data_IF_589520381348
#
_entry.id   IF_589520381348
#
_cell.length_a   1.000
_cell.length_b   1.000
_cell.length_c   1.000
_cell.angle_alpha   90.00
_cell.angle_beta   90.00
_cell.angle_gamma   90.00
#
_symmetry.space_group_name_H-M   'P 1'
#
loop_
_entity.id
_entity.type
_entity.pdbx_description
1 polymer ?
#
# COMPACT_ATOMS: atom_id res chain seq x y z
N UNK A 1 31.00 -18.43 12.40
CA UNK A 1 31.63 -17.60 12.37
C UNK A 1 31.96 -16.88 10.94
N UNK A 2 32.42 -15.80 10.16
CA UNK A 2 32.18 -14.58 9.23
C UNK A 2 33.72 -14.42 9.38
N UNK A 3 33.95 -14.37 7.80
CA UNK A 3 35.10 -13.18 7.47
C UNK A 3 34.79 -12.01 6.38
N UNK A 4 34.30 -10.80 6.92
CA UNK A 4 34.16 -10.32 5.84
C UNK A 4 34.70 -8.95 6.04
N UNK A 5 35.52 -8.98 4.35
CA UNK A 5 35.98 -7.50 3.84
C UNK A 5 35.56 -6.26 3.86
N UNK A 6 35.82 -5.53 4.55
CA UNK A 6 35.17 -3.95 4.86
C UNK A 6 36.26 -2.96 3.75
N UNK A 7 35.78 -2.55 2.52
CA UNK A 7 36.80 -2.04 1.25
C UNK A 7 36.45 -0.23 2.04
N UNK A 8 35.54 -0.26 2.87
CA UNK A 8 35.95 1.34 3.32
C UNK A 8 38.03 1.29 4.63
N UNK A 9 38.11 0.40 4.81
CA UNK A 9 39.49 0.53 5.58
C UNK A 9 40.40 -0.84 4.79
N UNK A 10 39.59 -1.29 3.69
CA UNK A 10 41.05 -2.53 3.63
C UNK A 10 41.57 -3.48 4.82
N UNK A 11 40.33 -4.02 5.16
CA UNK A 11 40.25 -4.89 6.23
C UNK A 11 39.37 -6.14 6.17
N UNK A 12 40.18 -7.70 6.54
CA UNK A 12 39.08 -8.15 6.75
C UNK A 12 38.67 -8.58 7.99
N UNK A 13 38.01 -8.27 8.47
CA UNK A 13 37.27 -8.93 10.42
C UNK A 13 36.66 -10.15 10.38
N UNK A 14 36.97 -10.53 11.30
CA UNK A 14 36.66 -12.14 11.97
C UNK A 14 35.23 -11.45 12.52
N UNK A 15 34.25 -12.06 12.76
CA UNK A 15 33.38 -11.93 13.74
C UNK A 15 32.58 -13.50 13.77
N UNK A 16 31.96 -13.70 14.81
CA UNK A 16 31.32 -14.78 15.42
C UNK A 16 29.91 -13.86 15.73
N UNK A 17 29.02 -14.37 14.78
CA UNK A 17 27.14 -14.01 14.83
C UNK A 17 26.52 -15.26 15.21
N UNK A 18 25.40 -14.97 16.41
CA UNK A 18 24.82 -16.22 17.21
C UNK A 18 23.53 -15.67 15.88
N UNK A 19 23.05 -17.48 15.38
CA UNK A 19 21.98 -17.55 14.85
C UNK A 19 20.58 -17.53 15.60
N UNK A 20 19.70 -16.51 16.02
CA UNK A 20 19.08 -16.66 16.45
C UNK A 20 17.72 -15.79 15.92
N UNK A 21 16.35 -16.09 16.64
CA UNK A 21 15.04 -14.86 16.02
C UNK A 21 15.37 -13.25 16.13
N UNK A 22 15.31 -13.00 15.13
CA UNK A 22 15.47 -11.24 15.63
C UNK A 22 13.87 -10.79 14.84
N UNK A 23 12.81 -10.13 15.29
CA UNK A 23 12.44 -8.96 14.89
C UNK A 23 12.84 -7.87 13.95
N UNK A 24 12.41 -8.27 12.95
CA UNK A 24 12.76 -7.47 11.62
C UNK A 24 11.82 -6.31 11.73
N UNK A 25 12.38 -4.76 12.10
CA UNK A 25 10.78 -3.87 12.39
C UNK A 25 10.41 -3.53 10.75
N UNK A 26 9.05 -3.40 10.41
CA UNK A 26 8.33 -3.54 8.83
C UNK A 26 8.01 -1.60 8.90
N UNK A 27 7.79 -1.31 9.96
CA UNK A 27 7.37 -0.05 10.70
C UNK A 27 8.01 1.02 10.90
N UNK A 28 7.83 1.77 10.68
CA UNK A 28 9.07 3.54 11.06
C UNK A 28 7.96 4.30 10.95
N UNK A 29 7.77 5.26 12.46
CA UNK A 29 7.14 6.15 12.49
C UNK A 29 7.43 7.67 12.90
N UNK A 30 7.31 8.45 12.79
CA UNK A 30 7.49 9.79 13.48
C UNK A 30 6.09 11.03 13.69
N UNK A 31 6.25 11.62 14.17
CA UNK A 31 5.32 12.97 14.29
C UNK A 31 5.57 14.18 13.94
N UNK A 32 5.01 14.82 12.65
CA UNK A 32 6.21 15.65 12.52
C UNK A 32 5.45 16.74 12.70
N UNK A 33 6.08 18.31 12.39
CA UNK A 33 6.33 19.39 13.22
C UNK A 33 4.67 19.77 12.79
N UNK A 34 3.93 19.85 12.02
CA UNK A 34 2.35 19.96 11.70
C UNK A 34 1.53 18.99 12.55
N UNK A 35 1.96 18.46 13.48
CA UNK A 35 1.10 17.17 13.78
C UNK A 35 0.78 16.02 13.25
N UNK A 36 0.87 16.09 11.69
CA UNK A 36 0.94 14.53 11.39
C UNK A 36 1.61 13.69 10.91
N UNK A 37 1.04 12.49 12.06
CA UNK A 37 1.53 11.27 11.91
C UNK A 37 2.21 10.80 10.60
N UNK A 38 3.55 10.37 10.50
CA UNK A 38 4.25 9.53 9.69
C UNK A 38 4.42 8.46 9.69
N UNK A 39 3.90 7.17 9.12
CA UNK A 39 4.23 6.11 9.24
C UNK A 39 4.43 5.33 8.11
N UNK A 40 6.06 4.69 8.01
CA UNK A 40 6.31 3.91 6.13
C UNK A 40 6.13 2.56 6.96
N UNK A 41 5.78 1.96 6.12
CA UNK A 41 5.56 0.46 6.08
C UNK A 41 5.93 -0.12 4.74
N UNK A 42 7.57 -0.65 5.22
CA UNK A 42 8.17 -1.40 4.24
C UNK A 42 7.78 -3.08 3.61
N UNK A 43 7.26 -3.35 4.54
CA UNK A 43 6.47 -4.76 3.64
C UNK A 43 5.32 -5.05 4.83
N UNK A 44 4.57 -6.46 4.15
CA UNK A 44 3.47 -6.84 5.10
C UNK A 44 3.48 -8.44 5.77
N UNK A 45 4.86 -8.32 6.85
CA UNK A 45 4.85 -9.27 7.62
C UNK A 45 3.85 -9.81 8.89
N UNK A 46 3.65 -10.64 9.40
CA UNK A 46 2.75 -11.30 10.27
C UNK A 46 2.65 -10.11 11.79
N UNK A 47 4.05 -9.56 12.20
CA UNK A 47 4.21 -8.47 13.01
C UNK A 47 3.76 -6.98 12.46
N UNK A 48 3.84 -7.07 11.12
CA UNK A 48 3.43 -5.71 10.99
C UNK A 48 1.83 -5.01 11.18
N UNK A 49 1.04 -5.43 11.44
CA UNK A 49 -0.77 -5.20 12.16
C UNK A 49 -0.29 -4.68 13.36
N UNK A 50 0.39 -5.62 14.37
CA UNK A 50 0.71 -5.11 15.82
C UNK A 50 1.70 -4.23 15.92
N UNK A 51 2.95 -3.67 15.04
CA UNK A 51 4.08 -2.31 15.15
C UNK A 51 2.74 -1.54 14.58
N UNK A 52 2.23 -1.28 13.17
CA UNK A 52 1.35 -0.05 12.93
C UNK A 52 0.18 0.14 13.89
N UNK A 53 -0.52 -0.34 14.42
CA UNK A 53 -1.29 -0.33 16.12
C UNK A 53 -0.68 0.03 17.05
N UNK A 54 0.34 -0.31 17.09
CA UNK A 54 1.44 0.53 18.54
C UNK A 54 1.86 1.77 17.81
N UNK A 55 2.36 2.34 16.21
CA UNK A 55 2.89 3.48 15.87
C UNK A 55 1.63 4.39 15.71
N UNK A 56 0.37 4.32 15.38
CA UNK A 56 -0.49 4.73 15.48
C UNK A 56 -1.13 5.22 16.77
N UNK A 57 -1.04 4.55 18.01
CA UNK A 57 -1.43 4.57 19.47
C UNK A 57 -0.52 6.11 20.03
N UNK A 58 0.69 5.50 19.70
CA UNK A 58 2.01 5.95 20.19
C UNK A 58 1.66 7.98 19.23
N UNK A 59 1.19 7.85 18.29
CA UNK A 59 1.13 9.20 17.77
C UNK A 59 -0.04 10.25 18.31
N UNK A 60 -1.08 8.96 18.44
CA UNK A 60 -2.34 9.72 19.12
C UNK A 60 -2.24 10.09 20.01
N UNK A 61 -1.47 9.39 21.13
CA UNK A 61 -0.82 9.98 22.25
C UNK A 61 0.04 11.80 22.12
N UNK A 62 0.61 11.48 21.25
CA UNK A 62 1.55 12.53 20.77
C UNK A 62 0.78 13.71 20.31
N UNK A 63 -0.51 13.53 20.24
CA UNK A 63 -1.28 14.26 19.16
C UNK A 63 -1.62 14.41 18.03
N UNK A 64 -1.41 13.45 17.35
CA UNK A 64 -1.15 13.51 15.64
C UNK A 64 -2.82 14.01 15.92
N UNK A 65 -3.06 14.67 14.71
CA UNK A 65 -4.17 14.94 14.30
C UNK A 65 -5.20 14.90 12.52
N UNK A 66 -3.64 13.68 11.97
CA UNK A 66 -4.01 13.51 10.38
C UNK A 66 -2.72 12.52 10.23
N UNK A 67 -2.86 11.68 9.72
CA UNK A 67 -1.90 10.78 9.37
C UNK A 67 -1.74 9.93 7.96
N UNK A 68 -0.48 10.16 7.49
CA UNK A 68 0.17 9.54 6.47
C UNK A 68 0.58 8.16 6.46
N UNK A 69 0.08 7.42 5.70
CA UNK A 69 0.54 6.23 5.62
C UNK A 69 1.51 5.60 4.24
N UNK A 70 2.65 5.56 4.20
CA UNK A 70 3.73 5.52 3.32
C UNK A 70 3.60 3.64 2.60
N UNK A 71 3.49 3.93 1.62
CA UNK A 71 3.11 2.19 0.59
C UNK A 71 4.34 2.70 -0.46
N UNK A 72 4.87 3.50 -0.61
CA UNK A 72 5.56 3.65 -1.86
C UNK A 72 6.95 2.62 -1.97
N UNK A 73 7.45 1.77 -2.70
CA UNK A 73 8.09 0.88 -2.89
C UNK A 73 8.01 -0.48 -1.96
N UNK A 74 6.83 -0.61 -1.40
CA UNK A 74 6.16 -1.85 -0.63
C UNK A 74 5.46 -2.77 -1.60
N UNK A 75 6.32 -4.05 -2.00
CA UNK A 75 5.25 -4.96 -2.84
C UNK A 75 4.46 -5.67 -2.25
N UNK A 76 3.75 -5.34 -1.00
CA UNK A 76 2.90 -6.46 -0.62
C UNK A 76 3.87 -7.68 0.56
N UNK A 77 3.32 -8.24 0.71
CA UNK A 77 3.60 -9.36 2.09
C UNK A 77 2.17 -9.95 2.11
N UNK A 78 2.10 -10.51 3.67
CA UNK A 78 1.16 -11.10 3.97
C UNK A 78 -0.27 -10.29 4.07
N UNK A 79 -1.04 -10.80 3.34
CA UNK A 79 -2.39 -10.15 3.17
C UNK A 79 -3.39 -10.12 4.66
N UNK A 80 -3.05 -11.41 5.09
CA UNK A 80 -4.03 -10.98 6.53
C UNK A 80 -3.06 -9.52 7.12
N UNK A 81 -1.94 -9.44 7.45
CA UNK A 81 -1.51 -8.21 7.99
C UNK A 81 -2.14 -7.17 7.18
N UNK A 82 -2.50 -6.55 6.12
CA UNK A 82 -3.29 -5.87 5.52
C UNK A 82 -4.35 -5.50 6.16
N UNK A 83 -5.08 -6.65 5.79
CA UNK A 83 -6.34 -7.10 6.19
C UNK A 83 -6.82 -6.02 7.93
N UNK A 84 -5.63 -6.85 8.97
CA UNK A 84 -5.66 -6.86 10.14
C UNK A 84 -5.90 -5.16 10.40
N UNK A 85 -4.65 -4.12 9.86
CA UNK A 85 -4.31 -3.08 9.23
C UNK A 85 -5.50 -2.44 9.07
N UNK A 86 -6.66 -2.48 8.08
CA UNK A 86 -7.28 -1.99 7.47
C UNK A 86 -8.46 -2.22 8.53
N UNK A 87 -8.58 -3.23 8.85
CA UNK A 87 -10.08 -3.47 9.98
C UNK A 87 -9.79 -2.76 11.30
N UNK A 88 -8.28 -2.62 12.07
CA UNK A 88 -8.13 -0.97 12.86
C UNK A 88 -8.19 0.20 12.45
N UNK A 89 -8.45 0.47 10.85
CA UNK A 89 -8.46 1.70 10.69
C UNK A 89 -10.10 2.32 10.28
N UNK A 90 -10.61 1.21 9.58
CA UNK A 90 -12.09 1.59 9.30
C UNK A 90 -12.85 1.22 10.31
N UNK A 91 -14.22 2.13 10.34
CA UNK A 91 -15.28 1.55 11.43
C UNK A 91 -16.05 0.17 10.87
N UNK A 92 -16.82 -0.25 11.82
CA UNK A 92 -16.93 -1.49 11.87
C UNK A 92 -17.80 -1.97 10.14
N UNK A 93 -17.98 -2.88 10.12
CA UNK A 93 -19.13 -3.51 9.18
C UNK A 93 -18.37 -3.07 7.92
N UNK A 94 -17.46 -2.54 7.23
CA UNK A 94 -17.08 -1.86 6.09
C UNK A 94 -15.91 -2.74 5.28
N UNK A 95 -16.60 -3.04 4.23
CA UNK A 95 -15.61 -4.65 3.52
C UNK A 95 -14.34 -3.82 3.17
N UNK A 96 -13.08 -5.05 3.27
CA UNK A 96 -12.06 -4.33 3.30
C UNK A 96 -11.93 -5.30 1.76
N UNK A 97 -11.76 -6.72 1.30
CA UNK A 97 -11.76 -7.10 0.00
C UNK A 97 -12.36 -8.44 -0.30
N UNK A 98 -12.56 -8.91 -1.51
CA UNK A 98 -13.43 -9.76 -1.50
C UNK A 98 -12.52 -10.81 -2.66
N UNK A 99 -12.91 -12.34 -2.31
CA UNK A 99 -11.88 -13.36 -3.10
C UNK A 99 -12.82 -13.73 -4.31
N UNK A 100 -12.54 -14.14 -5.18
CA UNK A 100 -13.00 -14.94 -6.11
C UNK A 100 -12.04 -16.03 -7.14
N UNK A 101 -12.42 -17.18 -7.43
CA UNK A 101 -12.03 -17.83 -7.88
C UNK A 101 -12.13 -19.17 -7.85
N UNK A 102 -11.73 -20.02 -9.08
CA UNK A 102 -12.16 -21.50 -9.94
C UNK A 102 -11.46 -22.21 -8.47
N UNK A 103 -12.29 -23.35 -8.03
CA UNK A 103 -12.18 -24.13 -7.11
C UNK A 103 -12.07 -23.78 -5.64
N UNK A 104 -12.48 -22.14 -5.31
CA UNK A 104 -12.38 -21.65 -4.00
C UNK A 104 -13.57 -21.02 -3.67
N UNK A 105 -14.63 -21.11 -2.54
CA UNK A 105 -15.92 -20.43 -2.46
C UNK A 105 -15.18 -18.95 -2.45
N UNK A 106 -16.12 -18.51 -2.74
CA UNK A 106 -16.43 -16.33 -2.55
C UNK A 106 -16.25 -16.01 -1.20
N UNK A 107 -15.44 -15.30 -1.09
CA UNK A 107 -14.89 -14.68 0.41
C UNK A 107 -15.09 -12.96 0.56
N UNK A 108 -15.88 -12.47 1.27
CA UNK A 108 -15.91 -11.09 1.79
C UNK A 108 -15.48 -10.96 3.04
N UNK A 109 -14.10 -10.23 3.36
CA UNK A 109 -13.93 -9.84 4.30
C UNK A 109 -14.11 -8.45 4.73
N UNK A 110 -14.50 -7.80 6.12
CA UNK A 110 -15.12 -6.85 6.61
C UNK A 110 -14.48 -6.67 8.24
N UNK A 111 -14.43 -5.09 8.25
CA UNK A 111 -14.22 -4.87 9.82
C UNK A 111 -15.10 -4.94 10.38
N UNK A 112 -14.66 -5.70 11.74
CA UNK A 112 -15.27 -6.64 13.04
C UNK A 112 -14.48 -5.80 14.22
N UNK A 113 -13.85 -5.49 14.37
CA UNK A 113 -12.49 -5.19 15.29
C UNK A 113 -13.79 -4.12 16.64
N UNK A 114 -14.17 -3.50 16.03
CA UNK A 114 -14.82 -2.01 16.51
C UNK A 114 -14.09 -0.82 16.95
N UNK A 115 -12.59 -0.75 15.86
CA UNK A 115 -11.70 0.30 16.21
C UNK A 115 -11.90 1.25 15.13
N UNK A 116 -12.38 2.28 15.04
CA UNK A 116 -11.68 3.46 13.90
C UNK A 116 -10.42 4.23 14.22
N UNK A 117 -9.73 4.68 13.40
CA UNK A 117 -9.31 5.70 13.16
C UNK A 117 -9.78 7.20 12.72
N UNK A 118 -10.20 8.09 13.76
CA UNK A 118 -11.17 8.96 13.55
C UNK A 118 -10.14 9.99 12.93
N UNK A 119 -9.23 10.43 12.03
CA UNK A 119 -8.22 12.03 11.87
C UNK A 119 -8.62 11.14 10.32
N UNK A 120 -7.98 12.36 9.24
CA UNK A 120 -7.75 12.77 8.22
C UNK A 120 -6.81 11.48 7.72
N UNK A 121 -6.65 10.86 6.69
CA UNK A 121 -5.74 9.37 6.28
C UNK A 121 -5.52 9.81 4.71
N UNK A 122 -4.19 10.06 4.21
CA UNK A 122 -3.44 10.23 3.30
C UNK A 122 -2.45 8.77 3.18
N UNK A 123 -2.95 8.17 1.88
CA UNK A 123 -1.45 7.08 1.63
C UNK A 123 -1.02 7.79 0.37
N UNK A 124 0.60 7.41 0.89
CA UNK A 124 1.50 7.51 -0.28
C UNK A 124 1.68 5.81 -1.16
N UNK A 125 1.77 6.32 -2.70
CA UNK A 125 1.57 5.02 -3.14
C UNK A 125 2.36 4.87 -4.42
N UNK A 126 2.90 4.38 -5.12
CA UNK A 126 3.80 3.81 -6.39
C UNK A 126 3.61 2.69 -6.85
N UNK A 127 4.49 2.71 -8.38
CA UNK A 127 4.28 2.10 -9.29
C UNK A 127 4.57 0.43 -8.74
N UNK A 128 5.56 0.68 -7.17
CA UNK A 128 6.34 -0.53 -6.77
C UNK A 128 4.80 -1.01 -5.76
N UNK A 129 4.00 -0.53 -5.44
CA UNK A 129 2.96 -0.42 -4.39
C UNK A 129 1.82 -1.96 -4.84
N UNK A 130 2.01 -2.85 -3.65
CA UNK A 130 1.68 -3.76 -5.10
C UNK A 130 0.96 -5.34 -3.58
N UNK A 131 0.27 -6.01 -4.43
CA UNK A 131 -0.89 -6.80 -3.40
C UNK A 131 -1.40 -6.42 -2.33
N UNK A 132 -0.95 -6.92 -0.91
CA UNK A 132 -1.20 -6.68 0.14
C UNK A 132 -1.25 -5.09 0.66
N UNK A 133 -0.34 -4.11 -0.04
CA UNK A 133 -0.74 -2.63 -0.03
C UNK A 133 -1.60 -2.51 -0.90
N UNK A 134 -1.69 -2.86 -2.47
CA UNK A 134 -3.05 -2.47 -2.68
C UNK A 134 -4.95 -2.84 -2.18
N UNK A 135 -4.47 -4.00 -1.55
CA UNK A 135 -5.69 -4.59 -0.32
C UNK A 135 -6.08 -2.93 0.62
N UNK A 136 -5.32 -2.70 1.23
CA UNK A 136 -4.83 -1.83 1.83
C UNK A 136 -5.38 -0.73 1.15
N UNK A 137 -5.13 0.08 0.31
CA UNK A 137 -4.95 0.95 -0.54
C UNK A 137 -6.60 1.21 -0.83
N UNK A 138 -7.30 0.01 -1.50
CA UNK A 138 -8.29 -0.12 -2.41
C UNK A 138 -9.53 -0.32 -0.80
N UNK A 139 -9.28 -0.77 -0.05
CA UNK A 139 -9.82 -0.79 1.38
C UNK A 139 -10.32 1.03 1.79
N UNK A 140 -9.06 1.63 2.01
CA UNK A 140 -9.77 3.09 2.33
C UNK A 140 -10.14 3.54 1.21
N UNK A 141 -9.69 3.33 0.08
CA UNK A 141 -10.05 4.60 -0.92
C UNK A 141 -11.68 4.25 -1.09
N UNK A 142 -12.36 3.12 -1.63
CA UNK A 142 -13.33 2.81 -1.76
C UNK A 142 -14.25 2.72 -0.58
N UNK A 143 -13.87 2.80 0.45
CA UNK A 143 -14.61 3.28 2.21
C UNK A 143 -14.76 4.81 2.26
N UNK A 144 -13.99 5.53 0.86
CA UNK A 144 -13.99 6.77 0.98
C UNK A 144 -13.04 7.69 2.74
N UNK A 145 -12.32 6.58 3.34
CA UNK A 145 -11.71 6.57 4.42
C UNK A 145 -10.01 7.04 4.20
N UNK A 146 -9.69 7.13 3.16
CA UNK A 146 -8.24 7.95 3.27
C UNK A 146 -8.40 8.11 1.37
N UNK A 147 -7.34 9.78 1.45
CA UNK A 147 -6.98 10.29 0.15
C UNK A 147 -5.71 9.43 -0.27
N UNK A 148 -6.05 9.07 -1.86
CA UNK A 148 -4.64 8.33 -2.25
C UNK A 148 -3.80 9.27 -3.05
N UNK A 149 -2.46 9.61 -2.99
CA UNK A 149 -1.11 10.32 -3.14
C UNK A 149 -0.25 9.60 -3.89
N UNK A 150 0.24 10.05 -5.07
CA UNK A 150 1.56 9.60 -5.72
C UNK A 150 1.15 9.16 -7.17
N UNK A 151 1.44 8.09 -7.40
CA UNK A 151 1.41 6.95 -8.57
C UNK A 151 0.83 5.83 -8.86
N UNK A 152 0.03 5.55 -9.81
CA UNK A 152 -0.60 4.62 -10.14
C UNK A 152 -0.09 2.74 -9.23
N UNK A 153 -0.54 2.28 -8.69
CA UNK A 153 -0.26 0.87 -8.46
C UNK A 153 0.39 -0.10 -8.80
N UNK A 154 1.01 -1.14 -8.90
CA UNK A 154 1.47 -2.19 -9.54
C UNK A 154 0.05 -2.92 -10.60
N UNK A 155 -0.52 -3.06 -9.81
CA UNK A 155 -1.94 -4.03 -10.29
C UNK A 155 -1.95 -5.25 -10.15
N UNK A 156 -1.25 -6.10 -8.79
CA UNK A 156 -1.26 -7.15 -8.91
C UNK A 156 -2.89 -7.96 -7.85
N UNK A 157 -3.81 -7.75 -8.33
CA UNK A 157 -5.06 -8.40 -7.77
C UNK A 157 -4.96 -10.26 -7.78
N UNK A 158 -4.12 -10.88 -7.45
CA UNK A 158 -4.47 -12.00 -7.70
C UNK A 158 -3.56 -13.16 -6.22
N UNK A 159 -4.23 -13.38 -5.40
CA UNK A 159 -3.82 -14.77 -4.21
C UNK A 159 -3.33 -15.86 -5.16
N UNK A 160 -2.41 -16.03 -4.64
CA UNK A 160 -1.84 -17.55 -4.92
C UNK A 160 -1.99 -18.43 -3.44
N UNK A 161 -1.96 -19.97 -3.71
CA UNK A 161 -2.01 -20.62 -2.92
C UNK A 161 -0.32 -21.83 -3.16
N UNK A 162 0.03 -22.21 -2.20
CA UNK A 162 1.14 -22.93 -1.82
C UNK A 162 0.76 -24.45 -1.72
N UNK A 163 0.51 -25.52 -2.49
CA UNK A 163 0.13 -26.95 -2.16
C UNK A 163 1.27 -28.27 -2.33
N UNK A 164 1.28 -28.44 -1.29
CA UNK A 164 2.23 -29.69 -0.94
C UNK A 164 1.90 -30.85 -1.72
N UNK A 165 3.27 -31.22 -1.92
CA UNK A 165 2.95 -32.52 -3.39
C UNK A 165 3.50 -33.91 -2.26
N UNK A 166 3.13 -35.00 -2.98
CA UNK A 166 3.05 -36.26 -2.11
C UNK A 166 4.78 -36.49 -2.08
N UNK A 167 5.58 -36.23 -2.88
CA UNK A 167 7.16 -36.28 -3.13
C UNK A 167 8.03 -35.28 -2.46
N UNK A 168 6.95 -34.50 -1.69
CA UNK A 168 7.90 -33.36 -1.01
C UNK A 168 8.29 -32.02 -1.72
N UNK A 169 7.57 -31.77 -2.96
CA UNK A 169 7.93 -30.57 -3.64
C UNK A 169 6.50 -29.51 -3.27
N UNK A 170 7.06 -28.52 -3.85
CA UNK A 170 5.27 -27.38 -3.69
C UNK A 170 5.30 -27.20 -4.55
N UNK A 171 3.77 -26.80 -4.95
CA UNK A 171 3.57 -26.00 -6.33
C UNK A 171 2.78 -25.11 -5.78
N UNK A 172 3.29 -23.79 -5.96
CA UNK A 172 2.40 -22.11 -6.22
C UNK A 172 1.39 -22.02 -7.55
N UNK A 173 0.17 -21.64 -7.40
CA UNK A 173 -0.86 -21.67 -8.00
C UNK A 173 -1.40 -20.30 -7.80
N UNK A 174 -2.20 -19.58 -8.68
CA UNK A 174 -3.15 -19.15 -8.39
C UNK A 174 -4.42 -19.07 -8.11
N UNK A 175 -5.29 -19.10 -7.52
CA UNK A 175 -6.56 -19.80 -7.10
C UNK A 175 -7.29 -19.05 -6.88
N UNK A 176 -7.36 -17.31 -6.83
CA UNK A 176 -8.00 -15.94 -6.63
C UNK A 176 -7.49 -15.15 -7.58
N UNK A 177 -8.32 -14.20 -8.03
CA UNK A 177 -8.89 -12.11 -7.92
C UNK A 177 -8.82 -12.24 -6.75
N UNK A 178 -8.50 -11.16 -5.98
CA UNK A 178 -9.38 -10.38 -5.55
C UNK A 178 -9.64 -8.48 -5.64
N UNK A 179 -10.76 -8.23 -5.62
CA UNK A 179 -11.77 -7.79 -6.03
C UNK A 179 -11.74 -6.23 -4.65
N UNK A 180 -11.66 -4.59 -5.09
CA UNK A 180 -11.68 -3.98 -4.11
C UNK A 180 -13.04 -4.09 -3.48
N UNK A 181 -13.69 -3.07 -2.12
CA UNK A 181 -15.06 -2.54 -1.94
C UNK A 181 -15.97 -2.45 -2.93
N UNK A 182 -15.58 -1.57 -3.97
CA UNK A 182 -16.40 -1.52 -4.98
C UNK A 182 -16.86 -2.38 -5.94
N UNK A 183 -15.99 -3.38 -5.81
CA UNK A 183 -16.12 -4.59 -6.71
C UNK A 183 -14.83 -4.66 -8.07
N UNK A 184 -14.35 -3.52 -8.03
CA UNK A 184 -13.54 -3.53 -9.50
C UNK A 184 -12.44 -4.51 -9.07
N UNK A 185 -11.72 -5.51 -9.96
CA UNK A 185 -10.50 -6.37 -9.98
C UNK A 185 -9.23 -5.41 -10.30
N UNK A 186 -8.32 -4.80 -9.65
CA UNK A 186 -7.00 -4.47 -9.44
C UNK A 186 -5.98 -4.78 -10.51
N UNK A 187 -6.62 -6.42 -10.94
CA UNK A 187 -5.36 -7.26 -11.78
C UNK A 187 -5.05 -6.70 -13.05
N UNK A 188 -3.56 -6.17 -12.99
CA UNK A 188 -3.01 -5.43 -14.18
C UNK A 188 -3.70 -4.13 -14.72
N UNK A 189 -4.73 -3.68 -13.36
CA UNK A 189 -5.05 -2.24 -13.33
C UNK A 189 -4.59 -1.50 -13.09
N UNK A 190 -4.14 -1.91 -11.82
CA UNK A 190 -3.46 -1.27 -10.67
C UNK A 190 -4.78 -0.07 -9.98
N UNK A 191 -4.22 0.90 -8.88
CA UNK A 191 -5.31 1.67 -8.12
C UNK A 191 -4.99 3.18 -8.65
N UNK A 192 -5.53 3.95 -9.31
CA UNK A 192 -5.62 5.20 -9.54
C UNK A 192 -5.56 6.46 -8.29
N UNK A 193 -4.32 6.96 -7.99
CA UNK A 193 -4.43 7.98 -7.30
C UNK A 193 -4.74 9.18 -7.24
N UNK A 194 -5.95 9.89 -5.97
CA UNK A 194 -6.73 10.60 -5.91
C UNK A 194 -6.37 12.23 -6.32
N UNK A 195 -5.14 12.18 -5.89
CA UNK A 195 -3.70 13.04 -6.24
C UNK A 195 -2.79 12.43 -7.18
N UNK A 196 -2.72 12.56 -8.33
CA UNK A 196 -1.27 12.03 -9.48
C UNK A 196 -0.03 13.02 -9.47
N UNK A 197 0.79 12.94 -8.60
CA UNK A 197 1.86 13.17 -8.23
C UNK A 197 3.03 12.51 -8.45
N UNK A 198 4.71 12.40 -9.27
CA UNK A 198 5.50 11.80 -9.76
C UNK A 198 6.38 11.66 -9.04
N UNK A 199 7.00 11.40 -8.43
CA UNK A 199 8.45 11.65 -7.72
C UNK A 199 9.35 12.36 -8.61
N UNK A 200 9.87 13.34 -8.28
CA UNK A 200 10.66 13.95 -9.01
C UNK A 200 12.13 13.79 -9.19
N UNK A 201 12.87 13.54 -10.58
CA UNK A 201 13.60 12.54 -11.26
C UNK A 201 15.10 12.68 -10.39
N UNK A 202 15.44 14.04 -10.11
CA UNK A 202 16.67 14.37 -9.30
C UNK A 202 16.52 13.18 -7.63
N UNK A 203 15.35 13.23 -7.43
CA UNK A 203 14.97 12.28 -6.20
C UNK A 203 15.10 10.82 -6.60
N UNK A 204 14.71 10.22 -7.88
CA UNK A 204 14.76 9.00 -7.94
C UNK A 204 16.01 8.40 -7.87
N UNK A 205 17.23 8.77 -7.32
CA UNK A 205 18.62 8.42 -7.37
C UNK A 205 19.19 8.64 -6.11
N UNK A 206 18.18 8.90 -5.25
CA UNK A 206 18.57 8.68 -4.06
C UNK A 206 18.17 8.25 -3.25
N UNK A 207 18.93 7.50 -2.30
CA UNK A 207 18.85 6.38 -1.45
C UNK A 207 18.14 6.75 -0.24
N UNK A 208 17.95 7.95 0.44
CA UNK A 208 17.34 8.65 1.55
C UNK A 208 16.49 9.97 1.55
N UNK A 209 15.67 9.77 0.88
CA UNK A 209 15.13 11.31 0.61
C UNK A 209 14.62 12.15 1.51
N UNK A 210 15.39 13.51 2.01
CA UNK A 210 14.45 14.41 2.67
C UNK A 210 13.50 14.44 3.12
N UNK A 211 12.29 14.73 3.95
CA UNK A 211 11.08 14.78 4.07
C UNK A 211 10.84 16.12 3.57
N UNK A 212 11.69 16.81 3.40
CA UNK A 212 11.09 18.54 3.05
C UNK A 212 11.38 18.67 2.10
N UNK A 213 12.08 17.50 1.15
CA UNK A 213 13.00 17.59 -0.12
C UNK A 213 11.66 17.14 -1.21
N UNK A 214 10.88 15.57 -0.05
CA UNK A 214 9.96 15.04 -0.76
C UNK A 214 9.03 15.09 -1.64
N UNK A 215 8.50 15.60 -2.65
CA UNK A 215 7.82 16.56 -3.46
C UNK A 215 6.23 15.40 -3.25
N UNK A 216 6.43 14.28 -3.35
CA UNK A 216 4.91 13.80 -3.24
C UNK A 216 4.66 14.09 -1.61
N UNK A 217 5.37 13.95 -0.45
CA UNK A 217 5.15 13.85 1.04
C UNK A 217 5.07 15.29 0.90
N UNK A 218 4.78 16.36 0.18
CA UNK A 218 4.47 17.77 0.41
C UNK A 218 3.34 18.10 -0.13
N UNK A 219 3.22 17.28 -1.05
CA UNK A 219 1.59 17.23 -1.88
C UNK A 219 0.79 16.65 -1.09
N UNK A 220 1.05 15.79 -0.47
CA UNK A 220 0.29 15.16 0.66
C UNK A 220 0.30 16.16 1.80
N UNK A 221 0.80 16.66 2.21
CA UNK A 221 0.58 17.69 3.75
C UNK A 221 -0.29 18.74 2.48
N UNK A 222 -0.19 19.29 1.23
CA UNK A 222 -0.94 20.24 1.33
C UNK A 222 -2.54 19.85 0.66
N UNK A 223 -2.62 18.40 0.61
CA UNK A 223 -3.83 18.01 0.48
C UNK A 223 -4.86 18.35 1.78
N UNK A 224 -4.19 17.68 2.79
CA UNK A 224 -4.99 18.33 4.21
C UNK A 224 -4.90 19.71 4.49
N UNK A 225 -4.35 20.45 3.84
CA UNK A 225 -4.24 22.16 4.80
C UNK A 225 -6.11 22.44 3.26
N UNK A 226 -5.63 22.15 1.84
CA UNK A 226 -6.45 22.90 0.93
C UNK A 226 -7.88 22.02 0.00
N UNK A 227 -6.94 20.54 0.39
CA UNK A 227 -8.06 19.51 -0.01
C UNK A 227 -7.51 18.82 -1.80
N UNK A 228 -8.16 18.13 -1.62
CA UNK A 228 -7.85 17.22 -2.94
C UNK A 228 -7.95 18.48 -4.69
N UNK A 229 -9.05 18.79 -4.95
CA UNK A 229 -9.83 19.93 -5.94
C UNK A 229 -8.64 20.74 -6.02
N UNK A 230 -8.44 21.56 -5.09
CA UNK A 230 -7.92 23.05 -5.27
C UNK A 230 -5.99 21.95 -5.27
N UNK A 231 -5.14 21.00 -5.01
CA UNK A 231 -3.86 20.75 -5.36
C UNK A 231 -3.82 20.17 -6.80
N UNK A 232 -5.27 19.47 -7.45
CA UNK A 232 -5.50 18.74 -8.87
C UNK A 232 -5.53 19.95 -9.52
N UNK A 233 -5.92 21.02 -9.27
CA UNK A 233 -5.60 22.16 -10.38
C UNK A 233 -5.05 23.35 -10.25
N UNK A 234 -3.83 23.29 -9.35
CA UNK A 234 -2.48 23.75 -8.91
C UNK A 234 -1.52 22.44 -9.83
N UNK A 235 -1.62 21.39 -9.56
CA UNK A 235 -0.85 20.64 -10.67
C UNK A 235 -1.16 20.68 -12.06
N UNK A 236 -2.27 20.47 -12.66
CA UNK A 236 -2.51 20.94 -13.71
C UNK A 236 -2.45 22.16 -14.04
N UNK A 237 -2.58 22.76 -13.94
CA UNK A 237 -1.82 24.50 -14.02
C UNK A 237 -0.09 24.55 -14.48
N UNK A 238 0.43 23.77 -13.51
CA UNK A 238 1.84 23.43 -13.67
C UNK A 238 2.62 22.83 -14.99
N UNK A 239 1.48 21.62 -15.38
CA UNK A 239 1.98 20.65 -16.10
C UNK A 239 1.12 21.34 -17.32
N UNK A 240 0.44 22.28 -17.66
CA UNK A 240 0.07 23.32 -18.93
C UNK A 240 -0.92 22.15 -19.47
N UNK A 241 -1.85 21.37 -18.53
CA UNK A 241 -2.89 20.34 -19.02
C UNK A 241 -4.11 20.91 -18.61
N UNK A 242 -4.97 21.09 -20.04
CA UNK A 242 -6.60 21.35 -19.56
C UNK A 242 -7.09 19.78 -19.45
N UNK A 243 -7.44 19.35 -18.19
CA UNK A 243 -7.97 17.99 -17.63
C UNK A 243 -9.22 17.59 -18.97
N UNK A 244 -8.87 16.60 -20.01
CA UNK A 244 -9.69 16.24 -21.02
C UNK A 244 -9.78 14.59 -19.86
N UNK A 245 -11.22 14.33 -18.92
CA UNK A 245 -11.57 13.15 -18.33
C UNK A 245 -11.93 12.15 -19.16
N UNK A 246 -12.28 12.19 -20.18
CA UNK A 246 -13.39 11.51 -20.82
C UNK A 246 -12.93 10.34 -21.31
N UNK A 247 -11.68 10.12 -22.31
CA UNK A 247 -11.16 9.03 -23.23
C UNK A 247 -10.67 7.63 -22.36
N UNK A 248 -10.20 8.16 -21.17
CA UNK A 248 -9.85 7.03 -20.06
C UNK A 248 -11.02 6.38 -19.26
N UNK A 249 -12.28 6.33 -19.03
CA UNK A 249 -13.30 5.65 -18.62
C UNK A 249 -13.29 4.56 -19.18
N UNK A 250 -13.55 4.78 -21.13
CA UNK A 250 -14.55 3.98 -21.70
C UNK A 250 -12.92 2.62 -22.15
N UNK A 251 -12.08 3.18 -21.63
CA UNK A 251 -11.06 2.11 -22.06
C UNK A 251 -10.89 1.29 -21.05
N UNK A 252 -10.60 2.04 -19.80
CA UNK A 252 -11.24 0.86 -18.32
C UNK A 252 -12.52 0.15 -18.16
N UNK A 253 -13.11 0.34 -18.84
CA UNK A 253 -14.46 -0.62 -18.96
C UNK A 253 -14.21 -1.90 -19.70
N UNK A 254 -13.56 -1.54 -20.83
CA UNK A 254 -13.18 -2.48 -21.45
C UNK A 254 -12.19 -3.76 -21.39
N UNK A 255 -11.35 -3.12 -20.36
CA UNK A 255 -10.35 -3.76 -20.23
C UNK A 255 -10.84 -4.59 -18.96
N UNK A 256 -11.72 -3.92 -17.92
CA UNK A 256 -12.36 -5.44 -17.11
C UNK A 256 -13.18 -5.97 -17.38
N UNK A 257 -13.51 -5.76 -18.69
CA UNK A 257 -14.99 -6.45 -18.66
C UNK A 257 -14.34 -7.70 -19.78
N UNK A 258 -12.79 -7.70 -20.01
CA UNK A 258 -11.64 -8.65 -20.31
C UNK A 258 -11.47 -9.56 -19.32
N UNK A 259 -10.98 -8.95 -18.28
CA UNK A 259 -10.64 -9.68 -17.18
C UNK A 259 -11.92 -10.27 -16.64
N UNK A 260 -12.68 -9.90 -16.30
CA UNK A 260 -14.24 -10.50 -16.31
C UNK A 260 -14.15 -11.70 -17.18
N UNK A 261 -14.15 -11.67 -18.64
CA UNK A 261 -14.43 -13.02 -19.29
C UNK A 261 -12.85 -14.20 -19.41
N UNK A 262 -11.89 -13.31 -18.84
CA UNK A 262 -10.66 -14.15 -18.71
C UNK A 262 -11.18 -15.18 -17.75
N UNK A 263 -11.45 -14.09 -16.35
CA UNK A 263 -11.96 -14.79 -15.18
C UNK A 263 -13.10 -15.81 -14.86
N UNK A 264 -14.07 -15.62 -15.87
CA UNK A 264 -15.31 -16.24 -16.29
C UNK A 264 -14.91 -17.45 -17.24
N UNK A 265 -14.10 -17.52 -18.12
CA UNK A 265 -13.63 -18.39 -19.48
C UNK A 265 -12.97 -19.54 -18.45
N UNK A 266 -12.05 -19.25 -17.41
CA UNK A 266 -11.47 -20.06 -16.44
C UNK A 266 -12.38 -20.52 -15.67
N UNK A 267 -13.78 -20.68 -15.75
CA UNK A 267 -14.68 -21.60 -15.04
C UNK A 267 -14.95 -22.79 -15.92
#
# INVERSE_FOLDING_TARGET
HLTVYRQSTDEYVEMDVERRMVENPTVEYELLDNHAGYISLSSFEEVSSEQFKSAVDDLASKGMDKLIIDLRNNGGGVVQAAKDIADYLLPDGKTIVSFKGKGIDDSVYTSDDGHEVDVPIILLVNGESASASEVLTGALKDNAWATIVGEKTFGKGIAQGIFNLPDGSGLKLTTAYYYTPSGECIHKLGIEPDVTVALDEDLKSKIEIPKDEDNQLQTALEVFDEGVDAVNEKISAENGETATADDDFEAKVKENLEIEKEAGAAQ
#
